data_IF_832269703080
#
_entry.id   IF_832269703080
#
_cell.length_a   1.000
_cell.length_b   1.000
_cell.length_c   1.000
_cell.angle_alpha   90.00
_cell.angle_beta   90.00
_cell.angle_gamma   90.00
#
_symmetry.space_group_name_H-M   'P 1'
#
loop_
_entity.id
_entity.type
_entity.pdbx_description
1 polymer ?
#
# COMPACT_ATOMS: atom_id res chain seq x y z
N UNK A 1 -1.56 61.14 46.48
CA UNK A 1 -1.09 59.52 46.42
C UNK A 1 -1.77 58.49 45.72
N UNK A 2 -2.93 58.34 45.36
CA UNK A 2 -3.76 57.40 45.05
C UNK A 2 -3.92 57.54 43.15
N UNK A 3 -3.05 58.98 42.78
CA UNK A 3 -2.86 58.74 41.28
C UNK A 3 -1.80 57.83 40.59
N UNK A 4 -0.26 58.13 41.35
CA UNK A 4 0.97 57.54 41.48
C UNK A 4 1.06 55.99 41.70
N UNK A 5 0.31 55.64 42.31
CA UNK A 5 0.02 53.72 42.47
C UNK A 5 -0.76 53.50 41.21
N UNK A 6 -1.92 53.79 40.76
CA UNK A 6 -2.07 54.05 39.55
C UNK A 6 -1.73 53.60 38.17
N UNK A 7 -0.78 54.63 38.00
CA UNK A 7 0.59 54.51 37.19
C UNK A 7 2.09 53.76 37.16
N UNK A 8 1.91 53.56 38.44
CA UNK A 8 3.38 52.36 38.39
C UNK A 8 2.46 51.21 38.02
N UNK A 9 1.68 50.88 38.30
CA UNK A 9 0.76 49.51 37.95
C UNK A 9 0.47 49.08 36.73
N UNK A 10 -0.07 50.53 35.71
CA UNK A 10 -0.35 50.45 34.45
C UNK A 10 1.12 49.68 33.91
N UNK A 11 2.23 51.04 34.24
CA UNK A 11 3.51 50.17 33.66
C UNK A 11 4.10 48.85 33.49
N UNK A 12 3.72 48.82 34.99
CA UNK A 12 4.64 47.33 34.98
C UNK A 12 3.11 46.37 34.55
N UNK A 13 2.37 46.35 33.88
CA UNK A 13 1.31 45.70 33.32
C UNK A 13 2.10 45.50 32.22
N UNK A 14 2.25 46.78 32.05
CA UNK A 14 2.46 46.75 29.92
C UNK A 14 3.83 46.60 29.83
N UNK A 15 4.45 46.23 30.65
CA UNK A 15 6.14 45.44 30.71
C UNK A 15 6.17 44.16 30.58
N UNK A 16 5.14 43.79 31.76
CA UNK A 16 5.11 41.95 31.86
C UNK A 16 4.45 42.06 30.36
N UNK A 17 3.27 42.31 29.94
CA UNK A 17 2.57 42.10 28.24
C UNK A 17 3.99 42.36 27.51
N UNK A 18 4.00 43.00 27.48
CA UNK A 18 5.43 43.21 26.09
C UNK A 18 6.71 42.10 26.51
N UNK A 19 7.07 41.81 27.29
CA UNK A 19 7.87 40.16 28.02
C UNK A 19 7.05 39.41 27.20
N UNK A 20 5.90 38.73 27.93
CA UNK A 20 5.16 37.63 27.15
C UNK A 20 5.02 37.91 25.86
N UNK A 21 5.04 38.77 25.11
CA UNK A 21 4.63 39.09 23.58
C UNK A 21 6.20 38.49 23.23
N UNK A 22 7.41 39.34 23.45
CA UNK A 22 8.80 39.07 22.58
C UNK A 22 8.79 37.07 23.10
N UNK A 23 8.61 36.77 24.24
CA UNK A 23 9.02 35.18 24.34
C UNK A 23 8.13 34.26 23.66
N UNK A 24 7.22 34.54 23.49
CA UNK A 24 5.78 34.05 22.16
C UNK A 24 6.78 34.17 20.64
N UNK A 25 7.38 35.21 20.33
CA UNK A 25 7.67 35.00 18.94
C UNK A 25 8.74 34.36 18.76
N UNK A 26 9.60 34.06 19.91
CA UNK A 26 10.99 33.61 20.05
C UNK A 26 10.66 32.01 20.03
N UNK A 27 9.68 31.98 21.00
CA UNK A 27 8.73 30.71 20.69
C UNK A 27 8.63 29.90 19.13
N UNK A 28 7.63 31.26 18.68
CA UNK A 28 7.53 30.62 17.08
C UNK A 28 8.57 30.49 16.45
N UNK A 29 9.29 31.42 16.08
CA UNK A 29 10.69 31.67 15.85
C UNK A 29 11.73 30.35 15.61
N UNK A 30 11.81 29.52 16.77
CA UNK A 30 12.46 28.72 17.31
C UNK A 30 11.88 27.46 16.33
N UNK A 31 10.48 27.34 16.64
CA UNK A 31 10.00 25.88 15.95
C UNK A 31 9.69 26.45 14.58
N UNK A 32 9.81 27.50 14.02
CA UNK A 32 9.88 27.54 12.57
C UNK A 32 11.58 27.15 11.66
N UNK A 33 12.73 28.22 12.51
CA UNK A 33 13.80 26.81 12.20
C UNK A 33 14.18 25.99 12.50
N UNK A 34 13.24 24.97 13.32
CA UNK A 34 13.84 23.54 13.69
C UNK A 34 13.47 22.52 12.47
N UNK A 35 12.16 23.49 11.39
CA UNK A 35 11.34 22.88 10.30
C UNK A 35 12.65 23.15 8.94
N UNK A 36 13.87 23.72 8.95
CA UNK A 36 14.18 23.62 8.15
C UNK A 36 15.51 22.69 7.55
N UNK A 37 15.75 21.87 8.55
CA UNK A 37 16.40 20.08 7.99
C UNK A 37 15.50 19.70 7.08
N UNK A 38 15.28 19.79 5.65
CA UNK A 38 15.03 19.09 4.83
C UNK A 38 16.61 18.66 4.45
N UNK A 39 17.28 17.20 4.65
CA UNK A 39 17.84 16.16 4.15
C UNK A 39 17.02 16.00 3.10
N UNK A 40 18.17 16.63 1.26
CA UNK A 40 17.53 16.08 0.45
C UNK A 40 17.98 15.23 0.02
N UNK A 41 16.82 13.90 1.04
CA UNK A 41 17.00 13.03 0.03
C UNK A 41 16.45 12.57 -1.02
N UNK A 42 17.24 12.16 -1.70
CA UNK A 42 16.33 11.95 -3.55
C UNK A 42 15.60 11.22 -2.89
N UNK A 43 14.08 11.49 -3.78
CA UNK A 43 12.66 10.77 -3.47
C UNK A 43 13.44 9.32 -3.95
N UNK A 44 14.00 8.27 -3.21
CA UNK A 44 13.72 6.85 -3.75
C UNK A 44 12.38 7.01 -4.38
N UNK A 45 11.59 6.99 -5.58
CA UNK A 45 10.02 6.62 -5.99
C UNK A 45 9.90 5.21 -6.19
N UNK A 46 9.80 5.05 -4.88
CA UNK A 46 9.08 3.61 -4.60
C UNK A 46 7.84 3.35 -5.25
N UNK A 47 8.31 2.19 -6.27
CA UNK A 47 7.26 1.82 -7.26
C UNK A 47 6.62 1.15 -6.94
N UNK A 48 5.27 1.26 -6.94
CA UNK A 48 3.85 0.42 -6.44
C UNK A 48 3.21 0.16 -7.99
N UNK A 49 3.45 -1.50 -7.19
CA UNK A 49 2.52 -2.27 -8.64
C UNK A 49 1.63 -2.98 -7.78
N UNK A 50 0.51 -2.65 -8.31
CA UNK A 50 -1.13 -3.22 -7.97
C UNK A 50 -1.38 -4.54 -8.77
N UNK A 51 -1.78 -5.75 -8.45
CA UNK A 51 -2.35 -6.59 -9.12
C UNK A 51 -3.61 -7.21 -8.48
N UNK A 52 -4.14 -8.69 -9.03
CA UNK A 52 -5.35 -9.03 -8.21
C UNK A 52 -5.64 -9.78 -9.48
N UNK A 53 -6.38 -11.12 -9.09
CA UNK A 53 -6.35 -12.06 -9.92
C UNK A 53 -6.53 -13.40 -9.36
N UNK A 54 -6.31 -14.75 -10.09
CA UNK A 54 -6.29 -16.17 -10.13
C UNK A 54 -6.02 -16.25 -8.81
N UNK A 55 -6.72 -17.24 -7.69
CA UNK A 55 -5.91 -17.80 -6.64
C UNK A 55 -4.56 -18.61 -6.79
N UNK A 56 -4.35 -19.51 -7.89
CA UNK A 56 -3.70 -20.60 -8.07
C UNK A 56 -2.23 -19.80 -8.30
N UNK A 57 -2.34 -18.67 -9.21
CA UNK A 57 -0.99 -17.80 -9.41
C UNK A 57 -0.30 -17.33 -8.00
N UNK A 58 -1.41 -16.83 -6.98
CA UNK A 58 -1.23 -16.06 -5.87
C UNK A 58 -0.47 -16.51 -5.07
N UNK A 59 0.48 -17.68 -4.68
CA UNK A 59 1.66 -18.00 -3.47
C UNK A 59 2.73 -18.23 -4.91
N UNK A 60 3.27 -17.73 -5.68
CA UNK A 60 4.07 -17.67 -6.81
C UNK A 60 4.46 -15.96 -6.40
N UNK A 61 3.16 -15.54 -6.78
CA UNK A 61 3.00 -13.97 -7.20
C UNK A 61 3.62 -13.07 -5.80
N UNK A 62 2.99 -13.81 -4.79
CA UNK A 62 3.50 -13.06 -3.37
C UNK A 62 5.11 -13.50 -2.79
N UNK A 63 5.98 -14.44 -3.65
CA UNK A 63 7.16 -14.75 -3.29
C UNK A 63 7.95 -13.61 -4.26
N UNK A 64 7.39 -14.07 -5.22
CA UNK A 64 8.20 -12.81 -6.19
C UNK A 64 8.21 -11.12 -6.09
N UNK A 65 7.08 -10.97 -5.14
CA UNK A 65 6.67 -9.71 -5.37
C UNK A 65 7.31 -9.49 -3.63
N UNK A 66 7.52 -10.64 -2.49
CA UNK A 66 8.79 -10.13 -1.73
C UNK A 66 10.21 -10.22 -2.09
N UNK A 67 10.73 -11.03 -3.07
CA UNK A 67 12.10 -10.57 -3.54
C UNK A 67 12.16 -9.57 -4.81
N UNK A 68 11.37 -9.44 -4.78
CA UNK A 68 11.68 -7.23 -5.61
C UNK A 68 11.52 -6.43 -5.00
N UNK A 69 10.87 -6.70 -3.51
CA UNK A 69 10.88 -5.54 -2.56
C UNK A 69 12.32 -5.50 -1.34
N UNK A 70 12.66 -6.81 -1.79
CA UNK A 70 14.16 -6.77 -0.81
C UNK A 70 15.38 -6.46 -1.97
N UNK A 71 15.07 -6.89 -3.82
CA UNK A 71 16.61 -6.82 -3.69
C UNK A 71 16.43 -5.97 -4.97
N UNK A 72 15.70 -4.74 -5.45
CA UNK A 72 15.18 -3.97 -5.78
C UNK A 72 14.11 -2.27 -5.08
N UNK A 73 13.70 -2.90 -4.31
CA UNK A 73 12.73 -1.95 -3.68
C UNK A 73 11.31 -1.90 -4.02
N UNK A 74 11.00 -2.87 -5.08
CA UNK A 74 9.94 -2.85 -6.08
C UNK A 74 8.53 -3.07 -5.31
N UNK A 75 7.56 -2.74 -5.09
CA UNK A 75 6.55 -2.92 -4.07
C UNK A 75 5.68 -4.01 -5.14
N UNK A 76 4.94 -5.01 -5.02
CA UNK A 76 4.02 -5.70 -5.82
C UNK A 76 3.00 -5.93 -4.89
N UNK A 77 2.00 -5.45 -5.10
CA UNK A 77 0.37 -6.05 -3.98
C UNK A 77 -0.31 -6.80 -4.64
N UNK A 78 0.02 -7.87 -4.65
CA UNK A 78 -1.30 -8.66 -5.13
C UNK A 78 -2.61 -9.17 -4.05
N UNK A 79 -3.59 -9.35 -4.84
CA UNK A 79 -5.21 -9.61 -3.92
C UNK A 79 -5.36 -10.86 -4.84
N UNK A 80 -5.45 -12.26 -3.96
CA UNK A 80 -5.76 -13.42 -5.11
C UNK A 80 -7.73 -12.86 -4.57
N UNK A 81 -8.39 -12.69 -5.45
CA UNK A 81 -9.61 -12.38 -5.57
C UNK A 81 -10.40 -13.95 -7.05
N UNK A 82 -9.64 -14.38 -7.53
CA UNK A 82 -9.94 -15.57 -8.33
C UNK A 82 -10.05 -14.58 -10.03
N UNK A 83 -9.68 -15.35 -10.66
CA UNK A 83 -9.34 -14.71 -12.28
C UNK A 83 -10.52 -13.82 -13.03
N UNK A 84 -11.96 -13.99 -12.64
CA UNK A 84 -12.80 -13.28 -13.12
C UNK A 84 -12.98 -12.17 -12.25
N UNK A 85 -13.04 -11.51 -11.11
CA UNK A 85 -13.33 -10.73 -10.50
C UNK A 85 -11.47 -9.49 -10.56
N UNK A 86 -10.60 -10.24 -11.19
CA UNK A 86 -9.36 -9.61 -11.43
C UNK A 86 -9.25 -9.04 -12.81
N UNK A 87 -9.78 -9.87 -13.51
CA UNK A 87 -9.92 -9.14 -14.95
C UNK A 87 -10.43 -7.74 -14.81
N UNK A 88 -11.82 -8.12 -14.36
CA UNK A 88 -12.70 -7.12 -13.96
C UNK A 88 -12.01 -6.04 -13.74
N UNK A 89 -11.37 -6.23 -12.11
CA UNK A 89 -10.84 -5.00 -11.92
C UNK A 89 -9.68 -4.10 -12.58
N UNK A 90 -8.81 -5.01 -13.29
CA UNK A 90 -7.72 -4.90 -14.61
C UNK A 90 -8.67 -3.81 -16.12
N UNK A 91 -9.81 -4.14 -16.13
CA UNK A 91 -10.29 -3.56 -17.32
C UNK A 91 -11.07 -1.95 -16.63
N UNK A 92 -11.28 -2.04 -15.85
CA UNK A 92 -12.04 -1.33 -14.75
C UNK A 92 -10.93 -0.39 -14.31
N UNK A 93 -9.46 -0.57 -14.52
CA UNK A 93 -8.38 0.46 -14.10
C UNK A 93 -8.48 0.49 -12.72
N UNK A 94 -8.55 -0.52 -11.61
CA UNK A 94 -8.48 -0.68 -10.07
C UNK A 94 -7.39 -1.20 -10.10
N UNK A 95 -6.84 -2.19 -11.01
CA UNK A 95 -5.32 -2.43 -10.68
C UNK A 95 -4.41 -2.56 -12.20
N UNK A 96 -3.12 -2.95 -11.57
CA UNK A 96 -1.86 -2.47 -13.12
C UNK A 96 -2.42 -3.36 -14.27
N UNK A 97 -2.05 -4.88 -12.99
CA UNK A 97 -2.41 -5.75 -14.33
C UNK A 97 -3.20 -6.96 -13.29
N UNK A 98 -3.95 -8.29 -14.05
CA UNK A 98 -4.42 -9.27 -13.73
C UNK A 98 -3.84 -10.40 -13.77
N UNK A 99 -3.69 -11.45 -12.67
CA UNK A 99 -3.32 -12.65 -12.70
C UNK A 99 -5.04 -13.52 -12.98
N UNK A 100 -4.91 -14.26 -14.12
CA UNK A 100 -5.70 -15.14 -15.04
C UNK A 100 -5.45 -16.82 -15.17
N UNK A 101 -6.08 -17.81 -14.81
CA UNK A 101 -5.72 -18.88 -15.00
C UNK A 101 -6.39 -19.54 -16.97
N UNK A 102 -7.22 -18.70 -17.32
CA UNK A 102 -8.34 -19.07 -18.39
C UNK A 102 -7.54 -17.76 -19.06
N UNK A 103 -7.23 -18.16 -20.66
CA UNK A 103 -6.90 -17.01 -21.33
C UNK A 103 -8.42 -15.53 -21.93
N UNK A 104 -8.42 -14.36 -22.07
CA UNK A 104 -9.38 -13.76 -22.59
C UNK A 104 -9.64 -15.10 -23.89
N UNK A 105 -11.38 -14.78 -23.09
CA UNK A 105 -12.23 -15.19 -24.56
C UNK A 105 -11.62 -14.50 -26.17
N UNK A 106 -12.20 -15.08 -27.08
CA UNK A 106 -11.62 -13.92 -28.65
C UNK A 106 -12.88 -12.61 -28.29
N UNK A 107 -13.87 -13.02 -28.01
CA UNK A 107 -14.75 -12.01 -27.66
C UNK A 107 -13.92 -10.47 -26.48
N UNK A 108 -14.10 -10.81 -25.75
CA UNK A 108 -13.17 -9.88 -24.47
C UNK A 108 -11.69 -9.13 -24.98
N UNK A 109 -10.96 -10.32 -26.02
CA UNK A 109 -9.73 -9.82 -26.61
C UNK A 109 -9.57 -8.86 -27.81
N UNK A 110 -10.81 -9.22 -28.65
CA UNK A 110 -10.86 -8.27 -29.84
C UNK A 110 -12.09 -6.78 -28.90
N UNK A 111 -12.64 -6.98 -27.97
CA UNK A 111 -13.23 -5.15 -27.10
C UNK A 111 -11.93 -4.79 -26.75
N UNK A 112 -10.91 -5.20 -26.35
CA UNK A 112 -10.04 -4.18 -25.65
C UNK A 112 -8.84 -4.46 -26.64
N UNK A 113 -8.58 -4.57 -27.52
CA UNK A 113 -7.25 -5.18 -28.77
C UNK A 113 -6.91 -3.64 -28.51
N UNK A 114 -5.70 -3.84 -28.68
CA UNK A 114 -4.20 -2.58 -28.29
C UNK A 114 -3.81 -2.57 -26.69
N UNK A 115 -4.99 -2.75 -26.02
CA UNK A 115 -5.39 -2.23 -24.86
C UNK A 115 -4.68 -3.49 -23.83
N UNK A 116 -4.43 -4.59 -24.21
CA UNK A 116 -4.36 -5.74 -23.30
C UNK A 116 -3.22 -6.36 -24.06
N UNK A 117 -2.37 -6.62 -23.29
CA UNK A 117 -1.17 -7.83 -23.58
C UNK A 117 -1.19 -9.34 -22.88
N UNK A 118 -1.34 -9.93 -22.94
CA UNK A 118 -1.36 -11.44 -21.94
C UNK A 118 0.50 -12.04 -22.42
N UNK A 119 0.26 -12.94 -21.05
CA UNK A 119 2.03 -13.31 -20.84
C UNK A 119 1.53 -14.06 -20.19
N UNK A 120 1.98 -15.59 -20.61
CA UNK A 120 1.96 -16.80 -20.07
C UNK A 120 3.35 -16.51 -18.78
N UNK A 121 3.01 -16.68 -17.30
CA UNK A 121 3.83 -16.38 -16.26
C UNK A 121 4.23 -17.81 -15.80
N UNK A 122 2.88 -18.82 -15.07
CA UNK A 122 3.64 -19.89 -14.95
C UNK A 122 3.15 -21.54 -15.49
N UNK A 123 3.11 -22.36 -15.33
CA UNK A 123 2.67 -23.88 -15.77
C UNK A 123 2.81 -24.57 -14.50
N UNK A 124 1.21 -25.15 -13.97
CA UNK A 124 1.22 -25.92 -13.46
C UNK A 124 -0.36 -26.85 -13.05
N UNK A 125 0.05 -27.84 -12.52
CA UNK A 125 -1.18 -29.17 -12.86
C UNK A 125 -2.28 -29.30 -11.62
N UNK A 126 -3.53 -29.35 -12.51
CA UNK A 126 -4.66 -29.48 -11.01
C UNK A 126 -4.97 -30.62 -10.91
N UNK A 127 -5.46 -30.96 -9.65
CA UNK A 127 -5.36 -32.17 -9.42
C UNK A 127 -6.50 -32.46 -8.51
N UNK A 128 -7.61 -33.43 -8.64
CA UNK A 128 -8.56 -33.57 -7.87
C UNK A 128 -8.08 -34.43 -6.26
N UNK A 129 -8.65 -33.65 -5.44
CA UNK A 129 -8.59 -34.71 -4.00
C UNK A 129 -10.06 -33.98 -3.58
N UNK A 130 -9.96 -35.70 -2.94
CA UNK A 130 -11.39 -36.05 -2.22
C UNK A 130 -11.28 -36.42 -0.88
N UNK A 131 -11.96 -36.48 -0.16
CA UNK A 131 -12.01 -36.92 1.70
C UNK A 131 -12.89 -38.16 1.91
N UNK A 132 -12.28 -39.28 1.83
CA UNK A 132 -13.16 -40.65 1.98
C UNK A 132 -13.56 -40.99 3.70
N UNK A 133 -14.32 -40.80 3.77
CA UNK A 133 -14.29 -40.94 5.34
C UNK A 133 -14.11 -42.63 5.88
N UNK A 134 -13.16 -43.05 6.57
CA UNK A 134 -12.38 -44.15 7.27
C UNK A 134 -13.74 -45.07 7.75
N UNK A 135 -14.51 -46.13 7.47
CA UNK A 135 -15.32 -46.66 7.87
C UNK A 135 -14.06 -47.18 9.22
N UNK A 136 -13.10 -47.18 9.38
CA UNK A 136 -12.51 -47.30 11.06
C UNK A 136 -12.17 -46.15 11.79
N UNK A 137 -11.95 -45.18 11.05
CA UNK A 137 -11.75 -43.64 11.97
C UNK A 137 -10.82 -43.17 11.75
N UNK A 138 -9.56 -44.09 10.75
CA UNK A 138 -8.43 -42.98 10.22
C UNK A 138 -8.21 -42.00 9.64
N UNK A 139 -7.62 -40.78 9.84
CA UNK A 139 -7.65 -40.39 8.61
C UNK A 139 -6.72 -40.14 7.73
N UNK A 140 -6.69 -41.00 6.76
CA UNK A 140 -5.83 -41.69 5.30
C UNK A 140 -6.17 -40.56 4.32
N UNK A 141 -5.63 -39.49 3.76
CA UNK A 141 -5.20 -38.92 2.62
C UNK A 141 -4.63 -39.64 1.79
N UNK A 142 -5.33 -40.49 1.16
CA UNK A 142 -4.49 -41.16 -0.10
C UNK A 142 -4.50 -40.49 -1.42
N UNK A 143 -3.13 -40.48 -1.16
CA UNK A 143 -2.21 -39.70 -2.15
C UNK A 143 -1.78 -40.79 -3.43
N UNK A 144 -2.23 -41.57 -4.26
CA UNK A 144 -1.78 -42.78 -4.72
C UNK A 144 -0.71 -42.21 -6.22
N UNK A 145 0.36 -42.27 -6.73
CA UNK A 145 0.83 -42.03 -7.91
C UNK A 145 1.54 -43.18 -8.44
#
# INVERSE_FOLDING_TARGET
MRRLTKALSKTLMVVATSLVVVAVIAVVAYNFISASHNTTTTPQTQVLISGAGASFLAPQMLEWARVLTETKGIRVEYQSVGSGAGRDMFFNKVVHFAGSDPPLSKELYNKHKGEVMQIPVVVGSVVIIYNIPDPTGGNHVMLEW
#
